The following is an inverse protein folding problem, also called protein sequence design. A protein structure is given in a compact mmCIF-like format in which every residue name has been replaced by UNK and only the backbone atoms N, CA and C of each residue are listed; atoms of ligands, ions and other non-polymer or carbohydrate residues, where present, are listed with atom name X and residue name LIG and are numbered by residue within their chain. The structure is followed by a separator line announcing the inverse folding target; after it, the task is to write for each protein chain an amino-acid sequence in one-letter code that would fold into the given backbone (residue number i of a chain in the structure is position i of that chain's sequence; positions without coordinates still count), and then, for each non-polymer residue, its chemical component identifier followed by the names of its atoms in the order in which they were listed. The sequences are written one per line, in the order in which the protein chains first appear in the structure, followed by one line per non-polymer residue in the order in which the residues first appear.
data_IF_947373751394
#
_entry.id   IF_947373751394
#
_cell.length_a   1.000
_cell.length_b   1.000
_cell.length_c   1.000
_cell.angle_alpha   90.00
_cell.angle_beta   90.00
_cell.angle_gamma   90.00
#
_symmetry.space_group_name_H-M   'P 1'
#
loop_
_entity.id
_entity.type
_entity.pdbx_description
1 polymer ?
#
# COMPACT_ATOMS: atom_id res chain seq x y z
N UNK A 1 -16.56 -12.03 6.37
CA UNK A 1 -17.01 -11.12 7.26
C UNK A 1 -15.59 -10.07 6.65
N UNK A 2 -15.93 -9.11 5.66
CA UNK A 2 -14.59 -7.43 5.40
C UNK A 2 -14.41 -6.99 6.49
N UNK A 3 -13.16 -6.34 6.70
CA UNK A 3 -12.64 -5.41 7.07
C UNK A 3 -12.07 -4.20 6.35
N UNK A 4 -12.47 -3.25 7.01
CA UNK A 4 -11.53 -2.01 5.75
C UNK A 4 -10.81 -0.70 6.59
N UNK A 5 -9.95 -0.22 6.37
CA UNK A 5 -9.48 0.92 6.56
C UNK A 5 -9.17 1.91 5.64
N UNK A 6 -9.79 2.54 5.83
CA UNK A 6 -9.00 4.63 5.01
C UNK A 6 -8.63 5.61 5.73
N UNK A 7 -7.47 6.17 4.58
CA UNK A 7 -6.76 7.08 5.36
C UNK A 7 -7.00 8.38 4.13
N UNK A 8 -7.36 9.98 4.73
CA UNK A 8 -8.03 10.45 3.35
C UNK A 8 -6.96 11.63 3.51
N UNK A 9 -6.74 12.77 2.68
CA UNK A 9 -5.87 13.64 3.15
C UNK A 9 -3.81 13.92 3.15
N UNK A 10 -3.88 12.58 2.33
CA UNK A 10 -2.69 12.28 2.35
C UNK A 10 -1.87 12.92 1.27
N UNK A 11 -0.28 13.17 1.62
CA UNK A 11 0.26 14.51 1.14
C UNK A 11 1.17 13.64 -0.03
N UNK A 12 0.63 12.81 -0.97
CA UNK A 12 1.31 11.76 -1.97
C UNK A 12 -0.06 12.44 -3.40
N UNK A 13 0.71 12.10 -4.35
CA UNK A 13 0.30 12.17 -5.66
C UNK A 13 -0.16 11.27 -5.67
N UNK A 14 -1.81 10.81 -6.39
CA UNK A 14 -2.59 9.79 -6.38
C UNK A 14 -1.74 8.65 -7.41
N UNK A 15 -1.00 9.22 -8.01
CA UNK A 15 -0.23 7.93 -8.98
C UNK A 15 0.91 7.33 -8.93
N UNK A 16 1.59 7.98 -7.37
CA UNK A 16 2.70 7.17 -6.71
C UNK A 16 1.96 6.31 -6.03
N UNK A 17 0.72 6.53 -4.93
CA UNK A 17 0.13 5.48 -4.58
C UNK A 17 -0.11 4.31 -5.13
N UNK A 18 -0.67 4.59 -6.24
CA UNK A 18 -1.32 3.14 -7.19
C UNK A 18 -0.53 2.93 -7.34
N UNK A 19 1.34 2.68 -7.70
CA UNK A 19 1.84 1.83 -8.20
C UNK A 19 2.85 1.19 -6.75
N UNK A 20 2.35 1.31 -5.85
CA UNK A 20 2.04 0.63 -4.63
C UNK A 20 1.56 -0.52 -4.48
N UNK A 21 0.27 0.29 -4.59
CA UNK A 21 -1.67 -0.60 -4.13
C UNK A 21 -1.19 -1.34 -5.05
N UNK A 22 -0.75 -1.45 -6.63
CA UNK A 22 -1.32 -2.39 -7.70
C UNK A 22 0.05 -3.42 -7.58
N UNK A 23 1.05 -3.52 -6.68
CA UNK A 23 2.16 -4.32 -6.01
C UNK A 23 1.42 -5.48 -5.51
N UNK A 24 0.48 -4.65 -4.44
CA UNK A 24 -0.03 -5.63 -3.25
C UNK A 24 -1.32 -6.16 -3.22
N UNK A 25 -1.90 -5.69 -4.54
CA UNK A 25 -3.59 -6.08 -4.57
C UNK A 25 -4.08 -7.04 -5.09
N UNK A 26 -4.51 -8.20 -4.36
CA UNK A 26 -4.32 -9.44 -4.33
C UNK A 26 -3.51 -10.23 -3.81
N UNK A 27 -3.13 -10.10 -3.36
CA UNK A 27 -1.57 -10.52 -2.25
C UNK A 27 -2.30 -11.16 -0.80
N UNK A 28 -1.91 -12.56 -0.04
CA UNK A 28 -2.08 -12.83 0.77
C UNK A 28 -1.62 -11.74 1.94
N UNK A 29 -2.07 -11.63 3.14
CA UNK A 29 -1.42 -10.41 4.07
C UNK A 29 0.08 -10.26 4.82
N UNK A 30 0.52 -11.28 5.06
CA UNK A 30 2.03 -11.47 5.44
C UNK A 30 2.77 -11.21 4.31
N UNK A 31 2.36 -11.71 3.17
CA UNK A 31 3.19 -11.53 2.05
C UNK A 31 3.46 -9.89 1.60
N UNK A 32 2.13 -9.31 1.13
CA UNK A 32 1.71 -8.00 1.26
C UNK A 32 2.54 -7.31 2.20
N UNK A 33 2.79 -7.53 3.85
CA UNK A 33 3.84 -7.03 4.74
C UNK A 33 5.22 -6.66 4.08
N UNK A 34 5.55 -8.28 3.70
CA UNK A 34 6.86 -7.70 3.59
C UNK A 34 7.72 -7.44 2.60
N UNK A 35 6.28 -7.23 1.57
CA UNK A 35 6.99 -6.48 0.51
C UNK A 35 7.06 -4.94 0.79
N UNK A 36 6.05 -4.57 1.59
CA UNK A 36 6.23 -3.13 1.99
C UNK A 36 7.26 -2.52 2.64
N UNK A 37 7.53 -3.57 3.59
CA UNK A 37 9.20 -3.40 4.12
C UNK A 37 10.32 -3.20 3.58
N UNK A 38 10.11 -4.12 1.93
CA UNK A 38 11.62 -3.60 1.20
C UNK A 38 11.36 -3.38 0.65
N UNK A 39 10.19 -2.40 -0.73
CA UNK A 39 9.48 -1.52 -1.11
C UNK A 39 10.73 -0.04 -0.84
N UNK A 40 11.35 0.67 -1.92
CA UNK A 40 12.10 1.88 -1.98
C UNK A 40 11.37 2.88 -1.77
N UNK A 41 10.13 2.91 -2.49
CA UNK A 41 9.01 3.89 -2.27
C UNK A 41 8.80 4.37 -1.35
N UNK A 42 9.26 5.53 -0.90
CA UNK A 42 8.49 6.55 0.01
C UNK A 42 7.12 6.36 0.59
N UNK A 43 6.17 6.14 -0.67
CA UNK A 43 4.75 5.56 -0.12
C UNK A 43 4.44 4.67 0.38
N UNK A 44 5.04 3.82 0.46
CA UNK A 44 5.33 2.27 1.12
C UNK A 44 4.59 2.09 2.70
N UNK A 45 5.39 3.10 3.44
CA UNK A 45 5.18 2.77 5.01
C UNK A 45 3.83 3.90 5.18
N UNK A 46 2.86 3.83 4.26
CA UNK A 46 1.56 5.19 4.23
C UNK A 46 0.39 4.41 4.34
#
# INVERSE_FOLDING_TARGET
MEVRAKVREVRVSPKKARMVIDVIRGKPLQEALAILQVLPQKTAPI
#
